data_IF_301520165148
#
_entry.id   IF_301520165148
#
_cell.length_a   1.000
_cell.length_b   1.000
_cell.length_c   1.000
_cell.angle_alpha   90.00
_cell.angle_beta   90.00
_cell.angle_gamma   90.00
#
_symmetry.space_group_name_H-M   'P 1'
#
loop_
_entity.id
_entity.type
_entity.pdbx_description
1 polymer ?
#
# COMPACT_ATOMS: atom_id res chain seq x y z
N UNK A 1 4.68 14.41 -19.78
CA UNK A 1 3.16 13.43 -19.56
C UNK A 1 4.25 12.07 -19.42
N UNK A 2 4.88 11.57 -20.58
CA UNK A 2 5.36 10.21 -21.09
C UNK A 2 6.54 9.69 -19.21
N UNK A 3 6.69 10.07 -18.80
CA UNK A 3 7.56 10.12 -17.24
C UNK A 3 6.32 9.80 -16.47
N UNK A 4 5.51 10.82 -16.17
CA UNK A 4 4.39 10.20 -15.28
C UNK A 4 3.68 8.77 -15.51
N UNK A 5 3.54 7.88 -16.44
CA UNK A 5 2.74 7.24 -16.89
C UNK A 5 3.81 6.03 -16.97
N UNK A 6 5.11 6.17 -17.11
CA UNK A 6 6.17 5.68 -16.52
C UNK A 6 6.21 5.42 -15.14
N UNK A 7 5.82 6.07 -14.35
CA UNK A 7 6.05 5.95 -12.86
C UNK A 7 4.84 5.10 -12.76
N UNK A 8 3.68 5.64 -13.15
CA UNK A 8 2.09 4.70 -13.20
C UNK A 8 2.51 3.05 -13.07
N UNK A 9 3.00 2.88 -13.93
CA UNK A 9 3.14 1.59 -14.54
C UNK A 9 4.23 0.95 -13.67
N UNK A 10 5.26 1.56 -13.28
CA UNK A 10 6.40 0.90 -12.20
C UNK A 10 5.23 0.51 -11.05
N UNK A 11 4.55 1.81 -10.85
CA UNK A 11 3.42 1.73 -9.21
C UNK A 11 2.48 0.40 -9.49
N UNK A 12 2.15 0.06 -10.44
CA UNK A 12 1.24 -1.21 -10.40
C UNK A 12 1.75 -2.68 -11.13
N UNK A 13 3.47 -2.34 -11.00
CA UNK A 13 4.20 -3.82 -11.34
C UNK A 13 4.54 -3.79 -10.02
N UNK A 14 4.47 -2.63 -8.99
CA UNK A 14 5.52 -2.68 -7.91
C UNK A 14 4.07 -3.47 -6.68
N UNK A 15 2.88 -2.86 -7.03
CA UNK A 15 1.66 -3.93 -6.01
C UNK A 15 1.90 -5.31 -6.67
N UNK A 16 2.03 -5.86 -7.60
CA UNK A 16 1.73 -7.08 -8.59
C UNK A 16 3.03 -7.90 -8.11
N UNK A 17 3.96 -7.17 -7.73
CA UNK A 17 5.09 -8.00 -7.39
C UNK A 17 5.31 -8.50 -5.83
N UNK A 18 6.34 -9.44 -5.49
CA UNK A 18 6.74 -10.13 -4.26
C UNK A 18 7.06 -9.12 -3.15
N UNK A 19 7.53 -7.98 -3.92
CA UNK A 19 8.00 -7.17 -2.37
C UNK A 19 6.57 -7.48 -1.82
N UNK A 20 6.70 -7.34 -0.33
CA UNK A 20 6.11 -7.50 0.76
C UNK A 20 6.71 -6.65 1.57
N UNK A 21 6.34 -5.23 2.26
CA UNK A 21 7.19 -4.67 3.09
C UNK A 21 7.05 -4.55 4.75
N UNK A 22 7.51 -5.72 5.76
CA UNK A 22 7.30 -6.00 6.64
C UNK A 22 6.95 -4.78 7.46
N UNK A 23 6.25 -5.00 8.56
CA UNK A 23 6.16 -4.37 9.90
C UNK A 23 7.41 -4.40 10.74
N UNK A 24 9.02 -3.27 10.61
CA UNK A 24 9.73 -3.78 11.41
C UNK A 24 9.62 -3.09 12.18
N UNK A 25 9.74 -3.23 13.54
CA UNK A 25 9.38 -1.80 14.66
C UNK A 25 10.56 -0.73 14.43
N UNK A 26 11.86 -1.51 14.38
CA UNK A 26 13.30 -0.04 14.00
C UNK A 26 12.73 0.40 12.57
N UNK A 27 12.05 0.38 12.07
CA UNK A 27 11.66 1.26 10.94
C UNK A 27 11.60 2.74 10.85
N UNK A 28 12.32 4.01 10.81
CA UNK A 28 12.37 4.87 11.02
C UNK A 28 11.91 5.72 9.76
N UNK A 29 10.87 6.39 10.13
CA UNK A 29 10.59 7.70 9.26
C UNK A 29 11.48 7.96 8.23
N UNK A 30 12.49 8.28 8.69
CA UNK A 30 14.05 8.60 7.54
C UNK A 30 13.70 8.02 6.49
N UNK A 31 13.88 6.58 6.67
CA UNK A 31 14.42 5.50 5.56
C UNK A 31 13.36 5.57 4.98
N UNK A 32 12.12 5.56 5.03
CA UNK A 32 10.77 5.97 4.22
C UNK A 32 11.04 6.90 3.60
N UNK A 33 11.22 8.44 4.09
CA UNK A 33 11.46 9.69 3.14
C UNK A 33 12.91 9.59 2.22
N UNK A 34 13.87 9.13 2.95
CA UNK A 34 15.57 9.25 2.18
C UNK A 34 16.11 8.52 1.37
N UNK A 35 15.26 7.10 1.54
CA UNK A 35 16.18 6.11 0.78
C UNK A 35 15.31 6.16 -0.68
N UNK A 36 16.02 5.44 -1.77
CA UNK A 36 15.72 5.24 -3.17
C UNK A 36 14.52 4.86 -3.54
N UNK A 37 13.82 4.76 -4.56
CA UNK A 37 12.53 4.72 -4.61
C UNK A 37 12.97 3.13 -4.95
N UNK A 38 12.02 2.27 -4.64
CA UNK A 38 11.90 0.98 -5.38
C UNK A 38 11.27 0.78 -6.34
N UNK A 39 10.38 1.60 -7.22
CA UNK A 39 9.50 1.57 -8.15
C UNK A 39 10.81 1.08 -9.51
N UNK A 40 12.21 1.16 -9.17
CA UNK A 40 13.15 0.16 -10.24
C UNK A 40 13.33 -0.93 -9.96
N UNK A 41 13.02 -1.34 -9.01
CA UNK A 41 13.91 -2.95 -8.78
C UNK A 41 12.46 -3.59 -9.35
N UNK A 42 13.03 -4.71 -9.76
CA UNK A 42 12.24 -6.01 -10.44
C UNK A 42 12.03 -6.89 -9.25
N UNK A 43 10.87 -7.44 -8.50
CA UNK A 43 10.65 -8.36 -7.69
C UNK A 43 9.96 -9.21 -7.81
N UNK A 44 9.86 -9.30 -9.30
CA UNK A 44 9.16 -10.40 -10.11
C UNK A 44 7.85 -10.38 -9.74
N UNK A 45 6.64 -11.26 -10.12
CA UNK A 45 5.32 -11.46 -9.72
C UNK A 45 4.95 -11.95 -8.96
N UNK A 46 3.81 -11.53 -8.34
CA UNK A 46 3.50 -12.07 -6.93
C UNK A 46 2.48 -13.07 -7.05
N UNK A 47 2.39 -14.22 -6.51
CA UNK A 47 1.35 -15.68 -6.67
C UNK A 47 0.03 -15.00 -6.46
N UNK A 48 -0.78 -14.45 -7.86
CA UNK A 48 -2.40 -14.39 -7.16
C UNK A 48 -2.78 -16.00 -7.10
N UNK A 49 -3.08 -16.13 -5.80
CA UNK A 49 -4.19 -17.36 -5.80
C UNK A 49 -5.44 -16.85 -4.96
N UNK A 50 -6.53 -17.33 -5.17
CA UNK A 50 -8.11 -17.00 -4.62
C UNK A 50 -7.81 -17.02 -3.00
N UNK A 51 -7.97 -15.89 -2.20
CA UNK A 51 -8.24 -16.13 -1.04
C UNK A 51 -9.50 -16.48 -0.77
N UNK A 52 -10.00 -17.18 0.45
CA UNK A 52 -11.33 -16.54 1.07
C UNK A 52 -11.59 -15.62 1.90
N UNK A 53 -12.66 -15.15 1.37
CA UNK A 53 -13.13 -13.63 1.64
C UNK A 53 -12.53 -13.35 3.23
N UNK A 54 -11.87 -12.87 3.81
CA UNK A 54 -11.66 -12.32 5.03
C UNK A 54 -12.81 -11.19 5.54
N UNK A 55 -13.16 -11.80 6.92
CA UNK A 55 -14.35 -10.54 7.44
C UNK A 55 -13.19 -9.97 7.98
N UNK A 56 -12.78 -8.51 8.04
CA UNK A 56 -12.15 -7.31 8.01
C UNK A 56 -12.97 -5.77 8.95
N UNK A 57 -12.78 -6.01 10.26
CA UNK A 57 -13.25 -4.95 10.98
C UNK A 57 -12.74 -3.75 10.47
N UNK A 58 -12.96 -2.64 9.48
CA UNK A 58 -12.71 -1.85 9.32
C UNK A 58 -12.92 -1.11 10.90
N UNK A 59 -11.87 -0.61 11.40
CA UNK A 59 -11.57 0.50 12.25
C UNK A 59 -10.83 1.61 11.28
N UNK A 60 -11.37 2.58 11.09
CA UNK A 60 -10.55 3.76 10.81
C UNK A 60 -9.29 4.39 11.28
N UNK A 61 -8.87 4.16 10.60
CA UNK A 61 -7.18 4.77 11.01
C UNK A 61 -7.31 5.92 12.31
N UNK A 62 -7.60 7.01 11.61
CA UNK A 62 -7.68 7.39 13.24
C UNK A 62 -8.65 7.31 14.21
N UNK A 63 -8.97 6.11 14.25
CA UNK A 63 -9.24 5.63 15.48
C UNK A 63 -8.56 4.90 16.42
N UNK A 64 -8.04 4.07 15.18
CA UNK A 64 -7.03 3.24 15.79
C UNK A 64 -6.02 3.93 16.75
N UNK A 65 -5.53 5.15 15.65
CA UNK A 65 -4.28 6.24 16.45
C UNK A 65 -4.86 6.69 17.78
N UNK A 66 -6.16 7.20 17.81
CA UNK A 66 -6.72 8.25 19.30
C UNK A 66 -6.88 6.98 20.13
N UNK A 67 -7.17 5.82 19.89
CA UNK A 67 -7.50 4.99 20.96
C UNK A 67 -6.08 3.90 21.27
N UNK A 68 -5.29 4.36 20.53
CA UNK A 68 -3.63 3.74 20.47
C UNK A 68 -4.27 2.32 20.49
N UNK A 69 -4.65 1.08 19.32
CA UNK A 69 -4.94 0.01 19.42
C UNK A 69 -3.78 -0.77 19.07
N UNK A 70 -3.45 -1.99 19.72
CA UNK A 70 -2.52 -2.63 19.49
C UNK A 70 -2.80 -3.76 18.73
N UNK A 71 -2.30 -3.52 17.33
CA UNK A 71 -2.56 -4.64 16.33
C UNK A 71 -1.44 -5.51 15.96
N UNK A 72 -2.09 -6.66 16.66
CA UNK A 72 -1.15 -7.84 16.81
C UNK A 72 -1.27 -8.62 15.48
N UNK A 73 0.25 -8.53 14.63
CA UNK A 73 0.55 -9.47 13.13
C UNK A 73 1.17 -10.49 13.53
N UNK A 74 1.58 -10.88 14.63
CA UNK A 74 2.67 -12.03 14.71
C UNK A 74 2.31 -13.27 14.53
N UNK A 75 1.16 -13.66 13.95
CA UNK A 75 0.47 -14.62 13.35
C UNK A 75 0.72 -14.75 11.78
N UNK A 76 0.76 -13.16 11.02
CA UNK A 76 0.38 -13.08 9.49
C UNK A 76 1.47 -13.53 9.00
N UNK A 77 1.10 -14.25 7.93
CA UNK A 77 2.22 -15.16 6.60
C UNK A 77 1.95 -14.09 5.90
N UNK A 78 2.87 -13.50 5.74
CA UNK A 78 3.66 -12.74 4.31
C UNK A 78 4.19 -12.96 3.29
N UNK A 79 4.32 -14.44 3.16
CA UNK A 79 5.22 -15.41 2.23
C UNK A 79 3.85 -15.62 1.16
N UNK A 80 2.79 -15.59 1.70
CA UNK A 80 1.55 -16.05 1.07
C UNK A 80 0.61 -14.35 1.22
N UNK A 81 0.27 -13.83 1.90
CA UNK A 81 -0.51 -12.99 2.03
C UNK A 81 0.22 -11.32 1.76
N UNK A 82 -0.67 -10.39 1.39
CA UNK A 82 -0.29 -8.61 1.92
C UNK A 82 -1.07 -7.92 2.33
N UNK A 83 -0.80 -7.40 3.25
CA UNK A 83 -1.14 -6.53 4.47
C UNK A 83 -1.63 -5.13 3.91
N UNK A 84 -2.72 -5.30 2.44
CA UNK A 84 -2.76 -4.32 1.46
C UNK A 84 -3.15 -3.02 2.10
N UNK A 85 -3.67 -2.88 3.32
CA UNK A 85 -3.76 -1.14 3.99
C UNK A 85 -2.85 -0.59 3.86
N UNK A 86 -1.66 -1.62 4.76
CA UNK A 86 -0.69 -1.04 5.30
C UNK A 86 0.09 -0.78 3.90
N UNK A 87 0.44 -2.25 3.13
CA UNK A 87 1.35 -2.01 1.83
C UNK A 87 0.91 -1.16 0.65
N UNK A 88 -0.68 -0.49 0.55
CA UNK A 88 -0.34 -0.11 -0.86
C UNK A 88 -0.05 1.63 -0.24
N UNK A 89 0.35 1.98 1.28
CA UNK A 89 0.43 3.03 1.63
C UNK A 89 2.14 3.17 1.40
N UNK A 90 2.48 1.71 1.78
CA UNK A 90 4.01 1.86 1.50
C UNK A 90 4.30 2.41 0.02
N UNK A 91 3.35 1.64 -0.40
CA UNK A 91 3.82 1.77 -2.55
C UNK A 91 3.02 3.13 -2.81
N UNK A 92 2.16 3.84 -2.37
CA UNK A 92 2.07 5.19 -2.90
C UNK A 92 2.96 6.22 -2.30
N UNK A 93 3.61 5.70 -0.96
CA UNK A 93 5.05 6.89 -1.04
C UNK A 93 6.07 6.19 -1.10
N UNK A 94 6.67 5.21 -2.29
CA UNK A 94 7.46 4.80 -3.28
C UNK A 94 6.93 5.66 -4.74
N UNK A 95 5.90 5.91 -5.17
CA UNK A 95 5.12 6.28 -5.84
C UNK A 95 5.23 8.22 -5.56
N UNK A 96 5.11 8.67 -4.85
CA UNK A 96 5.38 10.34 -4.27
C UNK A 96 6.74 10.29 -4.38
N UNK A 97 8.10 9.23 -3.95
CA UNK A 97 9.23 9.70 -3.91
C UNK A 97 9.56 9.93 -5.19
N UNK A 98 8.98 8.87 -6.20
CA UNK A 98 9.56 8.94 -7.75
C UNK A 98 8.85 10.09 -8.25
N UNK A 99 8.28 10.89 -7.50
CA UNK A 99 8.06 12.55 -8.59
C UNK A 99 9.53 12.97 -8.77
N UNK A 100 9.07 13.88 -9.91
CA UNK A 100 10.54 14.45 -10.28
C UNK A 100 10.82 15.69 -9.11
N UNK A 101 9.49 16.50 -8.83
CA UNK A 101 9.61 17.63 -8.00
C UNK A 101 9.96 17.07 -6.36
N UNK A 102 9.79 15.86 -5.86
CA UNK A 102 10.23 15.53 -4.58
C UNK A 102 10.88 15.77 -3.97
N UNK A 103 12.48 15.53 -4.37
CA UNK A 103 13.93 15.73 -4.29
C UNK A 103 13.91 17.22 -4.39
N UNK A 104 13.40 17.89 -4.99
CA UNK A 104 13.52 19.54 -4.56
C UNK A 104 12.49 20.29 -3.39
N UNK A 105 11.80 19.67 -3.17
CA UNK A 105 11.02 19.99 -1.27
C UNK A 105 11.65 19.73 -0.41
N UNK A 106 11.81 20.62 0.50
CA UNK A 106 12.14 20.65 1.99
C UNK A 106 11.70 19.51 2.50
N UNK A 107 12.53 19.09 3.38
CA UNK A 107 12.11 18.27 4.34
C UNK A 107 10.76 18.00 5.25
N UNK A 108 10.14 19.44 5.31
CA UNK A 108 8.72 19.58 6.36
C UNK A 108 8.01 19.23 4.64
N UNK A 109 7.93 20.02 4.22
CA UNK A 109 7.45 19.33 2.55
C UNK A 109 7.15 18.31 2.12
N UNK A 110 8.67 17.44 2.21
CA UNK A 110 8.55 16.16 1.92
C UNK A 110 7.79 15.18 2.92
N UNK A 111 7.83 15.50 4.27
CA UNK A 111 6.77 14.68 5.68
C UNK A 111 5.29 14.81 5.16
N UNK A 112 4.98 16.04 4.59
CA UNK A 112 3.53 16.40 4.65
C UNK A 112 2.65 15.46 3.45
N UNK A 113 3.89 15.77 2.26
CA UNK A 113 3.49 15.22 1.18
C UNK A 113 3.61 13.53 1.24
N UNK A 114 4.74 12.84 1.72
CA UNK A 114 4.44 11.45 2.20
C UNK A 114 3.28 11.37 2.92
N UNK A 115 2.66 12.04 3.84
CA UNK A 115 1.52 11.85 4.81
C UNK A 115 0.61 11.90 3.93
N UNK A 116 0.33 12.34 2.93
CA UNK A 116 -0.65 12.17 1.79
C UNK A 116 -1.08 10.72 1.22
N UNK A 117 0.41 9.87 0.90
CA UNK A 117 0.36 8.14 0.81
C UNK A 117 -1.13 7.73 1.38
N UNK A 118 -1.55 7.60 2.28
CA UNK A 118 -2.88 7.27 2.97
C UNK A 118 -4.13 7.63 1.94
N UNK A 119 -4.55 8.63 1.25
CA UNK A 119 -5.57 9.51 0.46
C UNK A 119 -5.07 8.66 -1.14
N UNK A 120 -4.08 8.32 -1.12
CA UNK A 120 -3.19 7.67 -2.22
C UNK A 120 -3.38 6.45 -2.76
N UNK A 121 -3.15 5.84 -1.25
CA UNK A 121 -3.22 4.92 -1.28
C UNK A 121 -5.33 3.81 -1.47
N UNK A 122 -5.73 5.02 -0.63
CA UNK A 122 -7.14 4.52 -0.48
C UNK A 122 -8.03 5.09 -1.55
N UNK A 123 -7.41 6.11 -2.80
CA UNK A 123 -7.53 6.27 -4.43
C UNK A 123 -7.63 4.97 -4.88
N UNK A 124 -6.44 4.62 -4.87
CA UNK A 124 -6.23 3.56 -6.01
C UNK A 124 -6.51 2.12 -5.55
N UNK A 125 -6.98 1.22 -4.37
CA UNK A 125 -8.08 0.56 -4.06
C UNK A 125 -8.91 0.55 -4.31
N UNK A 126 -9.86 2.08 -4.40
CA UNK A 126 -11.49 2.30 -4.90
C UNK A 126 -11.38 2.00 -6.23
N UNK A 127 -10.17 2.48 -7.11
CA UNK A 127 -10.14 2.72 -8.48
C UNK A 127 -10.12 1.20 -9.48
N UNK A 128 -8.89 0.74 -8.89
CA UNK A 128 -8.81 -0.84 -8.72
C UNK A 128 -10.10 -1.56 -8.62
N UNK A 129 -10.36 -1.45 -7.37
CA UNK A 129 -12.13 -1.97 -7.16
C UNK A 129 -13.20 -2.09 -8.36
N UNK A 130 -12.95 -0.32 -8.82
CA UNK A 130 -14.28 0.01 -9.57
C UNK A 130 -13.67 -0.67 -11.26
N UNK A 131 -12.55 -0.68 -11.40
CA UNK A 131 -12.02 -1.65 -12.62
C UNK A 131 -12.20 -3.25 -12.80
N UNK A 132 -12.47 -3.62 -11.82
CA UNK A 132 -12.93 -5.46 -11.30
C UNK A 132 -14.27 -5.20 -11.21
N UNK A 133 -15.39 -4.38 -11.51
CA UNK A 133 -16.67 -4.62 -10.98
C UNK A 133 -16.84 -4.92 -9.79
N UNK A 134 -16.12 -4.77 -8.65
CA UNK A 134 -15.97 -5.50 -7.51
C UNK A 134 -17.43 -4.41 -6.39
N UNK A 135 -17.98 -5.16 -6.08
CA UNK A 135 -18.93 -4.17 -5.00
C UNK A 135 -18.02 -3.92 -3.75
N UNK A 136 -17.42 -4.63 -3.42
CA UNK A 136 -16.18 -4.39 -2.29
C UNK A 136 -14.73 -3.97 -2.62
N UNK A 137 -14.15 -3.80 -1.23
CA UNK A 137 -12.54 -3.40 -1.69
C UNK A 137 -11.70 -4.89 -2.22
N UNK A 138 -11.39 -4.82 -3.47
CA UNK A 138 -10.55 -6.13 -4.32
C UNK A 138 -9.22 -5.33 -4.44
N UNK A 139 -8.82 -6.62 -4.16
CA UNK A 139 -7.15 -6.62 -3.59
C UNK A 139 -6.38 -7.47 -5.38
N UNK A 140 -5.02 -6.83 -6.07
CA UNK A 140 -4.86 -7.77 -7.14
C UNK A 140 -4.20 -9.09 -6.79
N UNK A 141 -4.38 -9.90 -5.31
CA UNK A 141 -3.96 -11.35 -4.85
C UNK A 141 -5.24 -11.84 -5.32
N UNK A 142 -6.46 -11.22 -5.45
CA UNK A 142 -7.49 -11.65 -5.22
C UNK A 142 -8.32 -11.85 -3.59
N UNK A 143 -7.27 -10.80 -3.03
CA UNK A 143 -8.43 -10.80 -1.33
C UNK A 143 -9.29 -9.68 -1.77
N UNK A 144 -10.11 -10.06 -0.42
CA UNK A 144 -11.44 -9.02 -0.60
C UNK A 144 -11.67 -8.44 0.58
N UNK A 145 -12.32 -7.20 1.03
CA UNK A 145 -12.53 -6.83 2.43
C UNK A 145 -13.68 -6.85 2.26
N UNK A 146 -14.43 -7.53 3.59
CA UNK A 146 -15.84 -7.39 3.84
C UNK A 146 -16.53 -7.32 4.84
N UNK A 147 -17.46 -6.63 5.05
CA UNK A 147 -17.81 -6.14 6.21
C UNK A 147 -18.44 -7.51 7.26
N UNK A 148 -19.15 -8.65 6.03
CA UNK A 148 -19.25 -9.90 7.28
C UNK A 148 -18.15 -10.66 6.06
N UNK A 149 -18.24 -11.92 7.04
CA UNK A 149 -17.87 -13.38 6.64
C UNK A 149 -18.79 -14.22 5.59
N UNK A 150 -19.86 -13.98 5.66
CA UNK A 150 -21.38 -14.50 4.95
C UNK A 150 -20.88 -13.55 3.30
N UNK A 151 -20.57 -14.76 2.39
CA UNK A 151 -20.85 -14.52 0.82
C UNK A 151 -21.99 -13.96 0.52
#
# INVERSE_FOLDING_TARGET
MQDLLMIESAHDRLRISKYTPMMNPELVMEELAYGPSKLGIDFGPMRATPYPPVSVRLIPVEITIKNRITLDFSGFDYSRRKLWMFQDVVYSMEFIKALPFFHLLDYSSKKVLVASAISCSNFTSAFYSYCHHSDRTYYPDGGTMSWSAEM
#
